data_IF_226555245153
#
_entry.id   IF_226555245153
#
_cell.length_a   1.000
_cell.length_b   1.000
_cell.length_c   1.000
_cell.angle_alpha   90.00
_cell.angle_beta   90.00
_cell.angle_gamma   90.00
#
_symmetry.space_group_name_H-M   'P 1'
#
loop_
_entity.id
_entity.type
_entity.pdbx_description
1 polymer ?
#
# COMPACT_ATOMS: atom_id res chain seq x y z
N UNK A 1 -21.17 15.97 -1.28
CA UNK A 1 -20.39 17.21 -1.01
C UNK A 1 -18.50 16.63 -0.82
N UNK A 2 -18.14 15.86 -0.01
CA UNK A 2 -17.16 14.99 -0.16
C UNK A 2 -16.65 14.19 -1.11
N UNK A 3 -18.10 13.09 -1.47
CA UNK A 3 -18.24 12.14 -2.61
C UNK A 3 -17.42 12.82 -3.59
N UNK A 4 -18.29 13.77 -4.40
CA UNK A 4 -18.22 14.53 -5.72
C UNK A 4 -17.27 14.78 -6.14
N UNK A 5 -16.43 15.40 -4.69
CA UNK A 5 -15.14 15.97 -4.50
C UNK A 5 -13.77 14.32 -4.89
N UNK A 6 -13.81 13.20 -4.18
CA UNK A 6 -13.26 12.23 -4.56
C UNK A 6 -13.58 12.15 -5.74
N UNK A 7 -14.83 11.98 -6.98
CA UNK A 7 -15.39 11.45 -7.89
C UNK A 7 -14.39 12.09 -8.98
N UNK A 8 -14.26 13.71 -8.55
CA UNK A 8 -14.09 14.38 -9.39
C UNK A 8 -12.24 14.20 -9.48
N UNK A 9 -11.56 14.15 -8.43
CA UNK A 9 -10.23 13.78 -8.79
C UNK A 9 -10.01 12.26 -9.09
N UNK A 10 -10.65 11.14 -9.00
CA UNK A 10 -10.24 10.00 -9.61
C UNK A 10 -11.06 10.21 -11.28
N UNK A 11 -11.97 10.81 -11.58
CA UNK A 11 -12.27 10.90 -12.80
C UNK A 11 -11.27 10.78 -14.34
N UNK A 12 -10.23 11.03 -13.98
CA UNK A 12 -8.97 10.81 -15.27
C UNK A 12 -8.78 9.69 -15.00
N UNK A 13 -9.21 9.10 -13.39
CA UNK A 13 -8.81 7.10 -13.38
C UNK A 13 -9.50 6.70 -13.38
N UNK A 14 -10.59 6.95 -14.01
CA UNK A 14 -11.66 5.76 -14.05
C UNK A 14 -11.54 4.58 -15.40
N UNK A 15 -11.63 3.41 -15.49
CA UNK A 15 -11.67 2.52 -16.80
C UNK A 15 -13.22 2.31 -17.01
N UNK A 16 -13.80 2.23 -18.01
CA UNK A 16 -15.35 1.99 -18.48
C UNK A 16 -15.28 0.42 -18.59
N UNK A 17 -13.95 -0.28 -18.30
CA UNK A 17 -13.78 -1.82 -18.86
C UNK A 17 -13.53 -2.74 -17.38
N UNK A 18 -12.78 -1.50 -15.98
CA UNK A 18 -13.01 -1.92 -14.76
C UNK A 18 -13.84 -1.25 -13.99
N UNK A 19 -15.12 -1.22 -14.31
CA UNK A 19 -15.48 -0.37 -13.27
C UNK A 19 -15.50 0.27 -11.83
N UNK A 20 -15.00 -0.77 -10.98
CA UNK A 20 -14.18 -0.59 -9.22
C UNK A 20 -13.16 -0.26 -9.79
N UNK A 21 -12.13 -1.63 -10.39
CA UNK A 21 -11.00 -1.52 -10.21
C UNK A 21 -10.19 -0.62 -11.13
N UNK A 22 -10.62 0.40 -11.57
CA UNK A 22 -9.95 1.32 -12.90
C UNK A 22 -8.57 1.85 -12.17
N UNK A 23 -9.36 2.90 -11.15
CA UNK A 23 -7.96 3.82 -10.14
C UNK A 23 -7.05 3.00 -9.75
N UNK A 24 -7.39 2.41 -9.61
CA UNK A 24 -6.58 1.22 -8.58
C UNK A 24 -5.36 0.21 -9.58
N UNK A 25 -5.81 -0.04 -10.92
CA UNK A 25 -5.17 -0.76 -11.91
C UNK A 25 -4.23 0.53 -12.20
N UNK A 26 -4.60 1.53 -12.54
CA UNK A 26 -3.98 3.00 -12.82
C UNK A 26 -2.83 2.97 -12.17
N UNK A 27 -3.18 3.05 -10.77
CA UNK A 27 -1.92 3.39 -9.96
C UNK A 27 -0.85 1.82 -10.17
N UNK A 28 -1.27 1.11 -9.99
CA UNK A 28 -0.68 -0.70 -10.20
C UNK A 28 0.37 -0.37 -11.61
N UNK A 29 0.05 0.46 -12.46
CA UNK A 29 0.55 0.61 -13.53
C UNK A 29 1.35 1.87 -13.56
N UNK A 30 1.61 2.98 -12.90
CA UNK A 30 2.24 3.72 -12.58
C UNK A 30 3.46 3.30 -11.55
N UNK A 31 3.14 2.65 -10.95
CA UNK A 31 4.17 2.25 -9.66
C UNK A 31 5.17 1.15 -10.32
N UNK A 32 4.46 0.53 -11.61
CA UNK A 32 5.39 -0.59 -12.58
C UNK A 32 4.96 -2.02 -12.17
N UNK A 33 3.92 -2.14 -11.70
CA UNK A 33 4.02 -3.30 -10.48
C UNK A 33 3.24 -4.16 -11.86
N UNK A 34 2.23 -3.24 -12.80
CA UNK A 34 1.21 -3.96 -13.62
C UNK A 34 2.11 -3.59 -15.19
N UNK A 35 3.02 -4.74 -15.51
CA UNK A 35 3.71 -4.92 -16.85
C UNK A 35 2.82 -4.65 -18.10
N UNK A 36 2.47 -3.68 -18.54
CA UNK A 36 1.66 -3.74 -19.39
C UNK A 36 2.14 -2.42 -21.16
N UNK A 37 3.38 -2.40 -20.44
CA UNK A 37 4.00 -0.96 -21.13
C UNK A 37 4.97 -1.38 -22.29
N UNK A 38 5.80 -0.80 -22.93
CA UNK A 38 6.75 -1.13 -23.51
C UNK A 38 7.99 -1.85 -23.26
N UNK A 39 8.76 -2.76 -23.81
CA UNK A 39 9.99 -3.66 -23.54
C UNK A 39 10.74 -2.72 -22.39
N UNK A 40 11.27 -1.48 -22.80
CA UNK A 40 12.33 -0.41 -22.36
C UNK A 40 11.37 -0.27 -20.75
N UNK A 41 10.53 0.26 -20.55
CA UNK A 41 9.71 0.98 -19.31
C UNK A 41 9.91 -0.42 -18.83
N UNK A 42 9.37 -1.87 -18.60
CA UNK A 42 8.83 -2.70 -17.73
C UNK A 42 10.48 -3.05 -17.47
N UNK A 43 11.78 -3.25 -18.09
CA UNK A 43 12.72 -3.43 -17.81
C UNK A 43 13.76 -2.40 -16.60
N UNK A 44 12.99 -1.03 -17.12
CA UNK A 44 13.47 0.08 -16.39
C UNK A 44 12.52 -0.03 -14.59
N UNK A 45 10.90 -0.51 -14.69
CA UNK A 45 10.90 -0.92 -13.49
C UNK A 45 10.91 -2.47 -13.11
N UNK A 46 11.78 -3.05 -13.76
CA UNK A 46 12.13 -4.38 -12.76
C UNK A 46 13.78 -3.83 -12.18
N UNK A 47 14.34 -2.94 -12.81
CA UNK A 47 15.92 -2.39 -12.27
C UNK A 47 15.31 -1.64 -10.81
N UNK A 48 14.13 -0.75 -10.78
CA UNK A 48 13.45 -0.08 -9.96
C UNK A 48 13.31 -1.18 -8.51
N UNK A 49 12.71 -2.50 -9.36
CA UNK A 49 12.55 -3.22 -8.32
C UNK A 49 13.36 -3.96 -7.86
N UNK A 50 14.41 -4.12 -8.37
CA UNK A 50 15.94 -5.03 -8.19
C UNK A 50 15.97 -3.79 -6.94
N UNK A 51 16.22 -2.55 -7.35
CA UNK A 51 17.19 -1.83 -6.51
C UNK A 51 16.15 -1.78 -5.26
N UNK A 52 15.07 -1.87 -5.03
CA UNK A 52 14.35 -1.56 -3.45
C UNK A 52 15.02 -3.37 -3.23
N UNK A 53 15.04 -4.07 -3.52
CA UNK A 53 15.74 -5.61 -2.89
C UNK A 53 17.14 -4.89 -2.17
N UNK A 54 17.57 -4.75 -3.13
CA UNK A 54 19.39 -4.36 -2.85
C UNK A 54 19.51 -3.48 -1.54
N UNK A 55 18.26 -2.31 -1.48
CA UNK A 55 18.12 -1.50 -0.80
C UNK A 55 17.85 -2.32 0.84
N UNK A 56 16.72 -3.10 0.88
CA UNK A 56 16.07 -4.17 1.77
C UNK A 56 17.64 -4.60 2.47
N UNK A 57 18.64 -5.15 1.47
CA UNK A 57 19.64 -6.00 2.04
C UNK A 57 20.45 -5.23 2.70
N UNK A 58 20.50 -4.35 2.56
CA UNK A 58 21.40 -3.05 2.76
C UNK A 58 21.07 -2.73 3.78
N UNK A 59 19.82 -2.38 4.46
CA UNK A 59 19.29 -1.57 5.81
C UNK A 59 19.33 -3.14 6.36
N UNK A 60 19.18 -4.52 6.45
CA UNK A 60 19.65 -5.11 7.49
C UNK A 60 21.09 -5.52 7.93
N UNK A 61 21.98 -5.63 6.63
CA UNK A 61 23.36 -5.24 6.98
C UNK A 61 23.64 -4.11 8.17
N UNK A 62 22.96 -2.76 7.70
CA UNK A 62 23.12 -1.98 8.78
C UNK A 62 22.48 -2.17 10.11
N UNK A 63 21.47 -2.88 10.03
CA UNK A 63 20.80 -3.43 11.51
C UNK A 63 21.58 -4.39 12.15
N UNK A 64 22.86 -5.14 11.12
CA UNK A 64 23.80 -6.06 11.77
C UNK A 64 24.95 -5.42 12.26
N UNK A 65 25.45 -4.43 11.82
CA UNK A 65 26.36 -3.84 12.17
C UNK A 65 25.89 -2.96 13.59
N UNK A 66 24.75 -2.40 14.14
CA UNK A 66 24.34 -1.42 14.73
C UNK A 66 24.00 -2.66 16.04
N UNK A 67 23.90 -3.77 16.24
CA UNK A 67 22.81 -4.83 16.35
C UNK A 67 23.43 -4.45 18.48
N UNK A 68 24.83 -3.85 18.96
CA UNK A 68 24.90 -3.75 19.86
C UNK A 68 24.30 -2.76 20.59
N UNK A 69 23.87 -1.44 19.78
CA UNK A 69 23.41 -0.35 20.53
C UNK A 69 21.73 -0.70 20.06
N UNK A 70 21.39 -1.17 21.45
CA UNK A 70 19.93 -1.07 21.74
C UNK A 70 18.55 0.07 20.87
N UNK A 71 19.28 0.88 21.17
CA UNK A 71 18.56 2.27 20.99
C UNK A 71 18.45 2.39 19.61
N UNK A 72 19.44 2.43 18.68
CA UNK A 72 19.51 2.29 17.34
C UNK A 72 18.67 1.08 16.40
N UNK A 73 19.28 -0.20 17.15
CA UNK A 73 18.52 -0.81 16.52
C UNK A 73 16.53 -0.82 16.69
N UNK A 74 16.19 -0.21 17.74
CA UNK A 74 15.18 0.03 17.74
C UNK A 74 14.61 0.75 17.15
N UNK A 75 14.95 2.03 16.73
CA UNK A 75 14.69 2.99 15.81
C UNK A 75 14.74 2.56 14.36
N UNK A 76 15.94 1.64 13.81
CA UNK A 76 15.84 1.27 12.82
C UNK A 76 14.88 0.16 12.19
N UNK A 77 14.57 -1.30 12.91
CA UNK A 77 14.01 -2.30 12.74
C UNK A 77 12.29 -2.01 12.05
N UNK A 78 11.92 -0.52 12.57
CA UNK A 78 10.74 -0.41 12.06
C UNK A 78 10.55 -0.61 10.35
N UNK A 79 11.85 0.62 10.31
CA UNK A 79 11.62 1.00 8.89
C UNK A 79 12.11 -0.15 7.99
N UNK A 80 13.11 -0.83 8.72
CA UNK A 80 13.51 -2.54 8.05
C UNK A 80 12.45 -3.10 7.58
N UNK A 81 11.65 -3.08 8.59
CA UNK A 81 10.50 -4.50 8.63
C UNK A 81 9.42 -3.91 7.65
N UNK A 82 9.28 -2.41 7.51
CA UNK A 82 8.43 -2.23 6.25
C UNK A 82 8.95 -1.95 4.87
N UNK A 83 9.91 -1.85 4.90
CA UNK A 83 10.73 -1.63 3.34
C UNK A 83 10.52 -3.35 3.21
N UNK A 84 11.17 -4.65 4.05
CA UNK A 84 10.82 -5.57 3.51
C UNK A 84 9.35 -6.24 3.54
N UNK A 85 8.51 -5.78 4.48
CA UNK A 85 6.97 -5.97 4.05
C UNK A 85 6.41 -5.36 2.56
N UNK A 86 6.88 -3.85 1.88
CA UNK A 86 6.83 -3.33 0.97
C UNK A 86 7.60 -4.35 -0.25
N UNK A 87 9.10 -4.70 -0.25
CA UNK A 87 9.31 -5.41 -1.42
C UNK A 87 8.16 -6.84 -1.39
N UNK A 88 7.91 -7.46 -0.37
CA UNK A 88 7.51 -8.62 -0.33
C UNK A 88 5.85 -8.72 -0.93
N UNK A 89 5.35 -7.59 -0.55
CA UNK A 89 3.77 -6.95 -1.83
C UNK A 89 4.07 -6.46 -3.33
N UNK A 90 5.24 -6.05 -3.46
CA UNK A 90 5.59 -5.82 -4.69
C UNK A 90 6.06 -7.32 -5.63
N UNK A 91 6.77 -8.04 -4.63
CA UNK A 91 7.36 -9.33 -5.19
C UNK A 91 5.79 -10.18 -5.52
N UNK A 92 4.80 -10.50 -4.82
CA UNK A 92 4.13 -11.21 -4.96
C UNK A 92 3.16 -10.58 -6.40
N UNK A 93 2.93 -8.97 -6.32
CA UNK A 93 2.18 -8.47 -7.58
C UNK A 93 2.79 -8.99 -8.86
N UNK A 94 4.26 -9.07 -9.05
CA UNK A 94 5.26 -9.43 -9.78
C UNK A 94 5.27 -10.55 -10.32
N UNK A 95 5.60 -11.62 -9.28
CA UNK A 95 5.88 -12.91 -9.33
C UNK A 95 4.34 -13.31 -9.73
N UNK A 96 3.36 -12.97 -9.32
CA UNK A 96 1.94 -13.74 -9.96
C UNK A 96 1.11 -12.92 -10.38
N UNK A 97 1.66 -12.25 -11.17
CA UNK A 97 0.95 -11.57 -11.90
C UNK A 97 0.21 -11.80 -13.18
N UNK A 98 0.49 -13.22 -13.34
CA UNK A 98 -0.77 -13.51 -14.01
C UNK A 98 -2.15 -14.25 -13.65
N UNK A 99 -1.74 -14.61 -12.46
CA UNK A 99 -3.08 -15.01 -11.23
C UNK A 99 -4.26 -13.66 -10.90
N UNK A 100 -2.78 -12.29 -10.98
CA UNK A 100 -3.52 -11.19 -10.23
C UNK A 100 -4.51 -11.00 -11.61
N UNK A 101 -3.96 -11.15 -12.81
CA UNK A 101 -4.51 -10.46 -14.00
C UNK A 101 -6.21 -11.32 -14.64
N UNK A 102 -5.57 -12.37 -14.02
CA UNK A 102 -7.00 -13.60 -14.21
C UNK A 102 -8.10 -13.18 -12.88
N UNK A 103 -7.84 -13.02 -12.14
CA UNK A 103 -8.47 -12.43 -10.86
C UNK A 103 -9.32 -10.71 -11.18
N UNK A 104 -8.63 -9.90 -11.92
CA UNK A 104 -9.06 -8.98 -12.50
C UNK A 104 -9.85 -8.79 -13.19
N UNK A 105 -9.90 -9.68 -14.27
CA UNK A 105 -10.33 -9.68 -15.77
C UNK A 105 -12.34 -10.66 -15.15
N UNK A 106 -12.01 -11.89 -14.22
CA UNK A 106 -13.08 -12.52 -13.73
C UNK A 106 -14.02 -11.10 -12.91
N UNK A 107 -13.42 -10.66 -12.03
CA UNK A 107 -14.41 -9.01 -11.49
C UNK A 107 -14.76 -8.48 -12.36
N UNK A 108 -14.08 -8.33 -13.48
CA UNK A 108 -14.39 -6.85 -13.88
C UNK A 108 -15.82 -7.55 -15.03
N UNK A 109 -15.47 -9.07 -15.48
CA UNK A 109 -16.48 -9.25 -16.43
C UNK A 109 -17.42 -9.55 -15.74
N UNK A 110 -17.26 -9.86 -14.70
CA UNK A 110 -19.16 -10.62 -13.66
C UNK A 110 -19.48 -9.04 -13.20
N UNK A 111 -18.83 -7.91 -13.32
CA UNK A 111 -19.47 -7.07 -12.66
C UNK A 111 -20.12 -5.99 -13.90
N UNK A 112 -19.30 -6.14 -15.08
CA UNK A 112 -20.40 -5.41 -16.58
C UNK A 112 -21.18 -6.45 -17.12
N UNK A 113 -21.20 -7.69 -16.43
CA UNK A 113 -22.46 -8.25 -17.02
C UNK A 113 -23.48 -8.12 -15.79
N UNK A 114 -23.34 -8.06 -14.85
CA UNK A 114 -24.41 -7.37 -13.78
C UNK A 114 -24.65 -5.83 -13.94
N UNK A 115 -23.99 -4.82 -14.25
CA UNK A 115 -24.05 -3.67 -14.72
C UNK A 115 -25.24 -4.07 -16.16
N UNK A 116 -25.03 -4.91 -16.89
CA UNK A 116 -26.14 -5.02 -18.54
C UNK A 116 -27.36 -5.49 -18.14
N UNK A 117 -27.33 -6.39 -17.10
CA UNK A 117 -28.83 -6.75 -16.61
C UNK A 117 -29.74 -6.05 -16.01
N UNK A 118 -29.35 -4.44 -15.61
CA UNK A 118 -30.02 -3.15 -15.09
C UNK A 118 -30.99 -3.81 -14.10
N UNK A 119 -30.36 -4.62 -13.22
CA UNK A 119 -31.40 -5.15 -12.25
C UNK A 119 -31.16 -3.84 -11.02
N UNK A 120 -32.41 -3.34 -10.52
CA UNK A 120 -32.26 -1.63 -9.58
C UNK A 120 -31.40 -1.83 -8.42
N UNK A 121 -31.96 -3.39 -7.85
CA UNK A 121 -31.37 -3.79 -6.61
C UNK A 121 -29.62 -3.98 -7.18
N UNK A 122 -28.82 -4.83 -7.83
CA UNK A 122 -27.81 -4.87 -7.76
C UNK A 122 -27.15 -3.88 -8.33
N UNK A 123 -27.60 -2.71 -8.74
CA UNK A 123 -26.79 -1.55 -9.60
C UNK A 123 -26.61 -1.07 -7.88
N UNK A 124 -27.57 -0.72 -7.50
CA UNK A 124 -27.36 -0.07 -5.84
C UNK A 124 -26.08 -0.71 -5.39
N UNK A 125 -26.37 -2.20 -4.77
CA UNK A 125 -24.89 -2.72 -4.53
C UNK A 125 -23.64 -2.58 -5.12
N UNK A 126 -23.83 -2.34 -6.16
CA UNK A 126 -22.49 -1.95 -6.93
C UNK A 126 -22.12 -0.51 -7.11
N UNK A 127 -23.07 0.49 -7.10
CA UNK A 127 -22.75 1.87 -6.64
C UNK A 127 -22.28 2.01 -5.27
N UNK A 128 -22.86 1.58 -4.07
CA UNK A 128 -22.39 1.43 -2.71
C UNK A 128 -21.05 0.83 -2.17
N UNK A 129 -20.62 -0.19 -2.78
CA UNK A 129 -19.65 -0.90 -2.56
C UNK A 129 -17.91 -0.37 -3.78
N UNK A 130 -18.66 0.31 -4.96
CA UNK A 130 -17.92 1.35 -5.65
C UNK A 130 -17.58 2.89 -4.96
N UNK A 131 -18.56 3.43 -4.67
CA UNK A 131 -18.44 4.25 -3.93
C UNK A 131 -17.23 4.27 -2.47
N UNK A 132 -17.74 3.64 -1.97
CA UNK A 132 -17.09 2.69 -0.49
C UNK A 132 -15.71 2.82 -1.11
N UNK A 133 -15.01 2.05 -2.01
CA UNK A 133 -13.27 1.76 -2.31
C UNK A 133 -12.57 3.19 -3.19
N UNK A 134 -13.81 4.47 -3.40
CA UNK A 134 -13.43 5.68 -3.83
C UNK A 134 -12.97 6.32 -3.07
N UNK A 135 -13.70 6.30 -1.73
CA UNK A 135 -12.96 7.00 -0.44
C UNK A 135 -12.57 6.36 0.07
N UNK A 136 -12.44 5.31 0.27
CA UNK A 136 -11.40 4.25 1.14
C UNK A 136 -9.95 4.80 0.19
N UNK A 137 -9.87 4.73 -0.82
CA UNK A 137 -8.14 4.88 -1.97
C UNK A 137 -7.69 6.26 -1.89
N UNK A 138 -8.73 7.06 -2.43
CA UNK A 138 -8.32 8.75 -2.16
C UNK A 138 -7.78 9.25 -0.59
N UNK A 139 -8.49 8.75 0.72
CA UNK A 139 -8.37 8.84 2.13
C UNK A 139 -7.26 7.74 2.58
N UNK A 140 -7.10 7.06 1.97
CA UNK A 140 -5.60 6.33 2.22
C UNK A 140 -4.22 6.46 1.22
N UNK A 141 -4.20 6.98 0.00
CA UNK A 141 -3.57 8.10 -0.72
C UNK A 141 -3.33 9.13 0.03
N UNK A 142 -3.86 9.70 0.00
CA UNK A 142 -3.59 11.39 1.60
C UNK A 142 -2.85 10.89 2.75
N UNK A 143 -2.97 9.94 3.02
CA UNK A 143 -2.64 9.49 4.48
C UNK A 143 -0.99 8.89 4.27
N UNK A 144 -0.77 8.18 3.27
CA UNK A 144 0.33 7.48 2.93
C UNK A 144 1.25 8.41 2.10
N UNK A 145 0.74 9.81 1.30
CA UNK A 145 1.92 10.88 0.59
C UNK A 145 1.78 11.77 2.31
N UNK A 146 1.18 12.01 2.68
CA UNK A 146 1.59 12.91 4.26
C UNK A 146 2.14 11.77 5.19
N UNK A 147 2.62 10.73 5.83
CA UNK A 147 3.88 10.01 6.39
C UNK A 147 4.80 9.74 5.15
N UNK A 148 4.89 9.76 4.23
CA UNK A 148 5.49 9.72 3.33
C UNK A 148 6.61 11.20 3.19
N UNK A 149 6.31 12.20 2.90
CA UNK A 149 6.52 13.69 3.29
C UNK A 149 7.02 14.02 4.54
N UNK A 150 6.44 13.49 5.54
CA UNK A 150 6.93 13.24 7.23
C UNK A 150 8.26 12.88 6.98
N UNK A 151 8.23 11.58 6.67
CA UNK A 151 9.50 11.14 6.98
C UNK A 151 10.64 11.61 6.13
N UNK A 152 10.17 12.11 4.81
CA UNK A 152 11.20 12.91 4.07
C UNK A 152 12.00 14.47 4.97
N UNK A 153 10.84 15.00 5.45
CA UNK A 153 11.12 16.19 5.88
C UNK A 153 11.76 16.26 7.25
N UNK A 154 11.18 15.19 8.32
CA UNK A 154 11.61 15.10 9.33
C UNK A 154 13.50 15.16 9.45
N UNK A 155 14.35 14.64 8.89
CA UNK A 155 15.65 14.75 9.19
C UNK A 155 15.87 16.24 8.86
N UNK A 156 15.40 16.55 7.50
CA UNK A 156 15.77 17.94 7.32
C UNK A 156 15.29 18.95 8.48
N UNK A 157 14.09 19.11 8.85
CA UNK A 157 13.82 19.93 9.90
C UNK A 157 14.32 19.89 11.27
N UNK A 158 14.53 18.87 11.38
CA UNK A 158 15.73 18.17 12.90
C UNK A 158 17.05 19.25 12.58
N UNK A 159 17.70 19.07 11.32
CA UNK A 159 19.11 20.33 10.67
C UNK A 159 18.95 21.32 10.67
N UNK A 160 17.90 21.42 10.13
CA UNK A 160 17.41 22.86 10.09
C UNK A 160 17.13 23.58 11.57
N UNK A 161 16.48 23.34 12.50
CA UNK A 161 15.73 23.95 13.47
C UNK A 161 16.47 23.80 15.05
N UNK A 162 17.65 23.00 14.98
CA UNK A 162 18.57 22.68 16.49
C UNK A 162 19.62 23.33 15.73
N UNK A 163 20.17 24.45 16.50
CA UNK A 163 21.66 25.09 16.28
C UNK A 163 22.51 24.44 17.03
N UNK A 164 22.35 23.37 18.28
CA UNK A 164 23.07 22.63 18.88
C UNK A 164 23.37 20.98 18.31
N UNK A 165 22.23 21.02 17.55
CA UNK A 165 22.76 19.23 16.26
C UNK A 165 23.66 19.43 15.44
N UNK A 166 23.82 21.39 14.90
CA UNK A 166 24.61 21.52 13.66
C UNK A 166 25.96 21.49 14.18
N UNK A 167 26.13 22.16 15.71
CA UNK A 167 27.53 22.67 16.44
C UNK A 167 27.94 21.03 16.71
N UNK A 168 27.32 19.98 17.03
CA UNK A 168 27.74 18.72 17.18
C UNK A 168 28.09 17.92 16.22
N UNK A 169 27.23 18.89 14.77
CA UNK A 169 27.46 17.49 13.61
C UNK A 169 29.05 18.16 13.38
N UNK A 170 29.20 19.73 13.55
CA UNK A 170 30.68 19.75 13.05
C UNK A 170 31.46 19.65 13.85
N UNK A 171 31.40 19.78 15.17
CA UNK A 171 32.53 18.91 15.97
C UNK A 171 32.36 17.28 15.92
N UNK A 172 31.63 16.89 15.29
CA UNK A 172 31.94 15.47 14.35
C UNK A 172 31.05 14.26 15.58
N UNK A 173 30.92 15.03 16.93
CA UNK A 173 29.87 14.05 17.69
C UNK A 173 28.76 13.14 17.38
N UNK A 174 27.98 14.00 15.90
CA UNK A 174 26.97 13.34 16.00
C UNK A 174 27.00 13.67 13.76
N UNK A 175 25.88 12.71 13.63
CA UNK A 175 25.89 12.26 12.11
C UNK A 175 24.96 13.08 11.15
N UNK A 176 25.58 13.15 10.26
CA UNK A 176 24.07 13.92 9.50
C UNK A 176 22.80 13.42 9.27
N UNK A 177 22.10 13.72 9.10
CA UNK A 177 20.70 13.13 9.24
C UNK A 177 20.27 12.23 8.07
N UNK A 178 19.86 11.11 8.53
CA UNK A 178 19.53 9.82 7.51
C UNK A 178 18.06 9.98 7.29
N UNK A 179 17.03 9.35 6.29
CA UNK A 179 15.71 9.17 6.09
C UNK A 179 15.38 8.02 6.37
N UNK A 180 16.37 6.86 6.04
CA UNK A 180 15.80 5.70 6.10
C UNK A 180 17.62 5.07 6.39
N UNK A 181 17.59 4.87 7.82
CA UNK A 181 19.92 3.99 7.67
C UNK A 181 19.43 2.93 6.56
N UNK A 182 20.60 2.60 6.11
CA UNK A 182 21.24 1.65 5.47
C UNK A 182 22.84 1.77 5.25
N UNK A 183 23.13 0.49 5.11
CA UNK A 183 24.62 0.11 4.92
C UNK A 183 25.18 0.90 3.41
N UNK A 184 25.95 1.56 3.02
CA UNK A 184 26.84 1.73 1.65
C UNK A 184 28.02 2.19 1.71
N UNK A 185 28.66 1.33 0.57
CA UNK A 185 29.97 0.68 0.08
C UNK A 185 30.61 2.45 0.28
N UNK A 186 30.30 3.52 0.64
CA UNK A 186 30.76 4.35 0.22
C UNK A 186 30.98 5.43 1.36
N UNK A 187 31.64 6.64 1.43
CA UNK A 187 30.98 7.24 2.35
C UNK A 187 30.32 8.40 2.97
N UNK A 188 29.36 7.91 3.43
CA UNK A 188 27.78 8.45 3.23
C UNK A 188 27.78 10.00 4.41
N UNK A 189 28.93 10.56 5.06
CA UNK A 189 29.35 11.28 6.31
C UNK A 189 30.12 12.40 5.42
N UNK A 190 30.58 12.21 3.69
CA UNK A 190 31.09 13.38 3.22
C UNK A 190 30.57 13.79 1.79
N UNK A 191 30.56 14.83 1.39
CA UNK A 191 30.19 15.32 -0.08
C UNK A 191 31.55 14.51 -0.74
N UNK A 192 30.36 13.81 -2.36
CA UNK A 192 29.21 13.90 -2.36
C UNK A 192 28.62 12.75 -2.32
N UNK A 193 29.05 11.95 -1.20
CA UNK A 193 28.43 10.44 -1.17
C UNK A 193 27.02 10.55 0.07
N UNK A 194 27.46 11.71 0.51
CA UNK A 194 25.69 11.73 1.55
C UNK A 194 24.65 12.54 0.61
N UNK A 195 24.85 13.55 -0.33
CA UNK A 195 23.65 13.82 -1.19
C UNK A 195 23.55 12.23 -1.90
N UNK A 196 24.06 11.75 -2.20
CA UNK A 196 23.82 9.92 -3.13
C UNK A 196 22.77 9.54 -2.80
N UNK A 197 23.03 9.67 -1.06
CA UNK A 197 22.68 8.58 -0.64
C UNK A 197 21.13 8.80 -0.46
N UNK A 198 21.21 10.63 0.36
CA UNK A 198 19.58 10.60 0.16
C UNK A 198 19.07 10.83 -0.81
N UNK A 199 19.38 11.37 -1.78
CA UNK A 199 18.75 11.14 -3.51
C UNK A 199 18.00 9.99 -3.55
N UNK A 200 18.96 8.81 -3.16
CA UNK A 200 18.77 7.16 -3.48
C UNK A 200 17.55 6.75 -1.99
N UNK A 201 17.37 7.59 -0.87
CA UNK A 201 17.27 7.23 -0.32
C UNK A 201 15.15 7.64 -0.38
N UNK A 202 15.31 9.20 -0.81
CA UNK A 202 14.02 9.64 -0.96
C UNK A 202 13.43 8.60 -2.40
N UNK A 203 14.23 8.43 -3.60
CA UNK A 203 13.11 7.82 -4.12
C UNK A 203 13.05 6.43 -3.99
N UNK A 204 14.00 5.57 -2.97
CA UNK A 204 13.28 4.43 -2.87
C UNK A 204 12.19 4.40 -1.58
N UNK A 205 12.03 5.71 -0.61
CA UNK A 205 10.54 5.82 -0.20
C UNK A 205 9.67 6.10 -0.76
N UNK A 206 9.30 6.84 -1.61
CA UNK A 206 8.46 7.34 -2.61
C UNK A 206 7.86 6.40 -3.09
N UNK A 207 8.77 5.21 -4.00
CA UNK A 207 8.36 4.19 -4.35
C UNK A 207 7.91 3.09 -4.02
N UNK A 208 8.55 3.20 -2.18
CA UNK A 208 8.02 1.82 -1.13
C UNK A 208 6.42 2.33 -1.23
N UNK A 209 6.18 3.45 -0.43
CA UNK A 209 5.45 4.35 -0.26
C UNK A 209 3.96 4.32 -1.23
N UNK A 210 4.18 4.42 -2.43
CA UNK A 210 3.72 4.15 -3.64
C UNK A 210 3.04 2.36 -3.95
N UNK A 211 4.13 1.65 -3.67
CA UNK A 211 3.70 0.28 -3.87
C UNK A 211 2.90 -0.15 -2.80
N UNK A 212 3.08 0.18 -1.47
CA UNK A 212 2.49 -0.01 -0.62
C UNK A 212 0.62 0.42 -0.72
N UNK A 213 0.49 1.35 -1.18
CA UNK A 213 -0.52 2.38 -1.21
C UNK A 213 -1.73 1.48 -2.33
N UNK A 214 -0.70 1.87 -3.46
CA UNK A 214 -1.40 0.71 -4.41
C UNK A 214 -1.67 -0.96 -4.25
N UNK A 215 -1.12 -1.58 -3.58
CA UNK A 215 -1.33 -2.94 -3.23
C UNK A 215 -2.71 -2.88 -2.68
N UNK A 216 -2.41 -2.68 -1.18
CA UNK A 216 -3.39 -1.96 -0.17
C UNK A 216 -4.92 -1.91 -0.71
N UNK A 217 -4.92 -0.54 -1.62
CA UNK A 217 -5.97 -0.30 -2.22
C UNK A 217 -6.33 -0.96 -2.83
N UNK A 218 -5.30 -1.93 -4.34
CA UNK A 218 -6.24 -3.02 -4.53
C UNK A 218 -7.10 -3.94 -4.10
N UNK A 219 -6.12 -4.35 -2.86
CA UNK A 219 -6.59 -5.73 -1.90
C UNK A 219 -8.18 -5.21 -1.33
N UNK A 220 -8.46 -4.17 -0.67
CA UNK A 220 -9.18 -3.32 -0.10
C UNK A 220 -11.09 -3.07 -1.41
N UNK A 221 -10.13 -2.49 -2.68
CA UNK A 221 -11.25 -2.69 -3.77
C UNK A 221 -12.27 -4.67 -3.83
N UNK A 222 -10.83 -5.10 -4.33
CA UNK A 222 -11.46 -6.75 -4.28
C UNK A 222 -12.49 -7.45 -2.98
N UNK A 223 -11.89 -6.91 -1.75
CA UNK A 223 -12.80 -7.23 -0.66
C UNK A 223 -13.90 -6.53 -0.73
N UNK A 224 -14.09 -5.36 -1.22
CA UNK A 224 -15.34 -4.97 -1.25
C UNK A 224 -16.29 -5.24 -2.20
N UNK A 225 -15.30 -5.57 -3.64
CA UNK A 225 -16.28 -6.63 -4.16
C UNK A 225 -17.14 -7.70 -3.86
N UNK A 226 -15.82 -8.68 -3.19
CA UNK A 226 -16.66 -9.35 -2.54
C UNK A 226 -17.52 -9.74 -1.89
N UNK A 227 -17.42 -8.68 -0.90
CA UNK A 227 -18.72 -7.89 0.44
C UNK A 227 -19.79 -7.86 -0.31
N UNK A 228 -19.81 -6.70 -1.65
CA UNK A 228 -21.36 -6.88 -2.58
C UNK A 228 -21.76 -8.35 -3.09
N UNK A 229 -20.91 -8.67 -3.43
CA UNK A 229 -21.16 -9.84 -3.88
C UNK A 229 -22.14 -10.80 -3.25
N UNK A 230 -21.19 -11.39 -1.60
CA UNK A 230 -22.15 -11.97 -0.78
C UNK A 230 -23.11 -11.21 -0.11
N UNK A 231 -23.49 -9.80 -0.23
CA UNK A 231 -24.83 -9.20 0.03
C UNK A 231 -25.77 -9.42 -1.01
N UNK A 232 -25.58 -9.40 -2.51
CA UNK A 232 -26.21 -9.79 -3.13
C UNK A 232 -26.83 -11.51 -3.45
N UNK A 233 -26.08 -12.07 -3.16
CA UNK A 233 -26.43 -13.09 -2.80
C UNK A 233 -27.47 -13.86 -1.62
N UNK A 234 -27.19 -13.41 -0.86
CA UNK A 234 -27.95 -13.28 0.62
C UNK A 234 -29.32 -12.93 -0.25
N UNK A 235 -29.30 -11.67 -0.42
CA UNK A 235 -30.71 -11.30 -1.09
C UNK A 235 -31.49 -12.09 -2.03
N UNK A 236 -30.76 -12.58 -2.89
CA UNK A 236 -31.40 -13.36 -3.64
C UNK A 236 -32.03 -14.61 -3.51
N UNK A 237 -31.22 -15.46 -2.86
CA UNK A 237 -31.35 -16.44 -1.57
C UNK A 237 -32.26 -16.33 -1.21
N UNK A 238 -32.83 -15.35 0.01
CA UNK A 238 -34.28 -14.61 0.30
C UNK A 238 -35.32 -14.66 -0.16
N UNK A 239 -35.42 -14.43 -1.67
CA UNK A 239 -36.13 -13.74 -2.82
C UNK A 239 -36.52 -15.45 -3.59
N UNK A 240 -35.83 -15.96 -3.13
CA UNK A 240 -36.17 -17.89 -3.62
C UNK A 240 -36.58 -18.49 -2.57
N UNK A 241 -36.40 -17.89 -1.05
CA UNK A 241 -36.82 -19.00 -0.06
C UNK A 241 -38.45 -18.31 0.05
N UNK A 242 -38.87 -17.51 -0.52
CA UNK A 242 -40.08 -16.41 0.10
C UNK A 242 -40.80 -17.06 -1.44
N UNK A 243 -40.36 -17.32 -2.38
CA UNK A 243 -41.18 -17.84 -3.68
C UNK A 243 -41.37 -19.42 -3.73
N UNK A 244 -40.01 -20.35 -3.59
CA UNK A 244 -40.49 -21.39 -3.70
C UNK A 244 -39.75 -22.68 -2.40
N UNK A 245 -40.26 -23.71 -1.88
CA UNK A 245 -39.81 -24.64 -1.14
C UNK A 245 -39.36 -25.39 -2.13
N UNK A 246 -37.83 -25.53 -2.75
CA UNK A 246 -37.52 -26.82 -3.54
C UNK A 246 -35.97 -27.42 -3.19
N UNK A 247 -35.86 -28.64 -3.63
CA UNK A 247 -34.39 -29.24 -3.81
C UNK A 247 -33.09 -28.70 -4.15
N UNK A 248 -32.99 -27.72 -4.50
CA UNK A 248 -31.84 -27.47 -4.96
C UNK A 248 -30.55 -26.69 -4.36
N UNK A 249 -31.30 -26.78 -2.99
CA UNK A 249 -30.53 -25.96 -2.14
C UNK A 249 -29.23 -26.32 -1.53
N UNK A 250 -29.00 -27.41 -1.16
CA UNK A 250 -27.80 -28.23 -0.96
C UNK A 250 -26.40 -28.30 -1.88
N UNK A 251 -26.73 -28.24 -3.55
CA UNK A 251 -25.48 -28.27 -4.48
C UNK A 251 -25.30 -26.57 -4.71
N UNK A 252 -26.21 -25.78 -4.81
CA UNK A 252 -25.73 -24.33 -4.51
C UNK A 252 -25.20 -23.97 -3.36
N UNK A 253 -25.40 -24.73 -1.77
CA UNK A 253 -24.68 -24.16 -1.13
C UNK A 253 -23.06 -24.95 -0.73
N UNK A 254 -22.95 -26.24 -1.11
CA UNK A 254 -21.73 -27.13 -1.72
C UNK A 254 -20.93 -26.29 -2.77
N UNK A 255 -21.42 -25.92 -3.79
CA UNK A 255 -20.76 -24.96 -4.54
C UNK A 255 -20.04 -23.52 -4.31
N UNK A 256 -21.04 -22.82 -3.45
CA UNK A 256 -20.96 -21.80 -2.62
C UNK A 256 -19.61 -21.67 -1.42
N UNK A 257 -19.87 -23.01 -0.71
CA UNK A 257 -18.65 -22.98 0.26
C UNK A 257 -17.56 -23.59 -0.59
N UNK A 258 -17.58 -24.47 -1.58
CA UNK A 258 -15.95 -24.80 -2.15
C UNK A 258 -15.52 -23.48 -3.14
N UNK A 259 -16.00 -22.89 -3.62
CA UNK A 259 -15.80 -21.60 -4.05
C UNK A 259 -15.23 -20.02 -2.92
N UNK A 260 -15.90 -20.03 -1.87
CA UNK A 260 -15.88 -19.23 -0.95
C UNK A 260 -14.59 -19.43 0.36
N UNK A 261 -14.22 -20.70 0.41
CA UNK A 261 -13.33 -21.50 1.45
C UNK A 261 -11.78 -21.31 1.37
N UNK A 262 -11.42 -21.71 0.04
CA UNK A 262 -10.46 -21.23 -0.24
C UNK A 262 -9.59 -19.44 -0.59
N UNK A 263 -11.16 -18.74 -0.94
CA UNK A 263 -10.50 -17.09 -1.45
C UNK A 263 -10.80 -16.82 -0.02
N UNK A 264 -11.65 -16.99 0.73
CA UNK A 264 -11.40 -16.77 2.66
C UNK A 264 -10.46 -16.81 3.31
N UNK A 265 -10.03 -18.24 3.05
CA UNK A 265 -8.87 -18.18 3.59
C UNK A 265 -7.10 -17.45 3.19
N UNK A 266 -7.10 -17.19 1.80
CA UNK A 266 -6.26 -16.23 1.30
C UNK A 266 -6.51 -14.95 1.60
N UNK A 267 -7.89 -14.48 1.63
CA UNK A 267 -8.62 -13.47 2.54
C UNK A 267 -7.70 -12.57 3.62
N UNK A 268 -8.45 -13.86 4.57
CA UNK A 268 -8.13 -13.80 5.68
C UNK A 268 -6.27 -13.78 6.12
N UNK A 269 -5.65 -14.37 5.26
CA UNK A 269 -4.12 -14.12 5.50
C UNK A 269 -3.62 -12.88 4.97
N UNK A 270 -3.88 -12.54 4.07
CA UNK A 270 -3.80 -10.62 3.48
C UNK A 270 -4.19 -9.67 4.07
N UNK A 271 -5.12 -9.95 4.97
CA UNK A 271 -5.84 -8.83 6.07
C UNK A 271 -4.84 -9.04 7.50
N UNK A 272 -4.30 -10.09 7.48
CA UNK A 272 -3.74 -10.62 8.57
C UNK A 272 -2.27 -9.57 8.39
N UNK A 273 -1.60 -9.94 7.06
CA UNK A 273 -0.26 -9.20 6.57
C UNK A 273 -1.04 -7.35 6.61
N UNK A 274 -2.11 -7.32 5.89
CA UNK A 274 -2.28 -5.74 6.12
C UNK A 274 -2.01 -4.88 7.26
N UNK A 275 -2.67 -5.75 8.25
CA UNK A 275 -3.37 -5.01 9.63
C UNK A 275 -1.50 -5.01 10.44
N UNK A 276 -1.10 -5.87 10.35
CA UNK A 276 0.30 -6.22 11.06
C UNK A 276 1.38 -5.04 10.22
N UNK A 277 1.46 -4.57 9.25
CA UNK A 277 1.89 -3.69 8.09
C UNK A 277 0.99 -2.45 8.84
N UNK A 278 -0.59 -2.19 8.48
CA UNK A 278 -0.56 -1.17 9.44
C UNK A 278 -0.34 -0.64 10.74
N UNK A 279 -0.52 -1.71 11.46
CA UNK A 279 0.01 -1.51 13.23
C UNK A 279 1.86 -0.98 13.27
N UNK A 280 2.50 -1.54 12.33
CA UNK A 280 4.06 -0.92 12.02
C UNK A 280 3.66 0.29 11.08
N UNK A 281 2.86 1.01 10.70
CA UNK A 281 2.97 1.98 10.20
C UNK A 281 2.29 3.13 11.76
N UNK A 282 1.18 2.89 12.18
CA UNK A 282 0.85 2.94 13.63
C UNK A 282 1.41 3.29 14.63
N UNK A 283 2.39 2.59 14.83
CA UNK A 283 3.65 2.42 15.88
C UNK A 283 4.29 3.33 15.82
N UNK A 284 4.79 3.68 14.15
CA UNK A 284 5.56 4.66 13.52
C UNK A 284 4.88 6.28 13.66
N UNK A 285 3.01 6.58 13.91
CA UNK A 285 2.79 7.78 13.53
C UNK A 285 2.84 7.85 15.02
N UNK A 286 2.70 7.20 16.41
CA UNK A 286 2.90 7.49 17.63
C UNK A 286 4.26 7.84 18.02
N UNK A 287 5.49 6.98 17.51
CA UNK A 287 6.80 7.98 17.43
C UNK A 287 6.67 8.88 17.08
N UNK A 288 6.22 9.36 15.55
CA UNK A 288 5.96 10.80 15.40
C UNK A 288 5.69 11.77 16.11
N UNK A 289 4.21 10.94 16.48
CA UNK A 289 3.81 12.19 17.87
C UNK A 289 4.62 12.26 18.83
N UNK A 290 5.24 11.78 19.27
CA UNK A 290 5.75 11.40 20.74
C UNK A 290 7.16 12.81 20.20
N UNK A 291 7.34 12.80 19.00
CA UNK A 291 8.63 13.63 18.65
C UNK A 291 8.12 14.85 18.38
N UNK A 292 6.53 15.32 17.93
CA UNK A 292 6.26 16.42 17.63
C UNK A 292 5.68 17.23 19.32
N UNK A 293 5.25 16.55 20.06
CA UNK A 293 4.76 16.93 21.16
C UNK A 293 6.15 17.42 21.50
N UNK A 294 7.33 16.83 21.83
CA UNK A 294 8.60 16.54 22.17
C UNK A 294 9.22 18.15 21.95
N UNK A 295 9.36 18.57 20.67
CA UNK A 295 9.31 19.42 19.78
C UNK A 295 8.70 21.15 19.97
N UNK A 296 7.03 20.39 20.09
CA UNK A 296 6.33 21.35 20.88
C UNK A 296 6.71 21.87 22.03
N UNK A 297 7.12 21.12 22.91
CA UNK A 297 7.53 21.29 24.49
C UNK A 297 8.76 21.86 24.31
N UNK A 298 9.46 21.63 23.54
CA UNK A 298 10.74 22.57 23.53
C UNK A 298 10.91 24.10 23.34
N UNK A 299 9.91 24.91 22.50
CA UNK A 299 9.64 25.82 21.86
C UNK A 299 8.59 26.64 22.65
N UNK A 300 8.05 26.06 23.74
CA UNK A 300 7.85 26.80 25.48
C UNK A 300 8.64 26.24 26.30
#
# INVERSE_FOLDING_TARGET
MIYEKVLALLKGWEDPNHPLLGPNLKSLFIFGLWKTGTKFRNTAYDFVHGSTLVFVILQFIDLYLIRHDLNKVLNNVSLTVLSAICFAKCYSLVMWQIEWRQLVKEISEEELFQIKKQDPLIQKYINEYTKYARVITVLFWFLVLGTNLLLIVTPLLKYCSSESYREQIEKGEEQLPHIIYAWFPFDIYKMPGYLISIIFQIIMASQGSGVIATYDMNVVAIMSYFKGQLIILKQKSQDIFEGTSSKNEDEQYKLFNSLLSPTMYLYVLLCSMTICGSVVQFSMVSFIKQLWVRVFLSFF
#
